data_IF_030517646522
#
_entry.id   IF_030517646522
#
_cell.length_a   1.000
_cell.length_b   1.000
_cell.length_c   1.000
_cell.angle_alpha   90.00
_cell.angle_beta   90.00
_cell.angle_gamma   90.00
#
_symmetry.space_group_name_H-M   'P 1'
#
loop_
_entity.id
_entity.type
_entity.pdbx_description
1 polymer ?
#
# COMPACT_ATOMS: atom_id res chain seq x y z
N UNK A 1 -20.99 5.69 15.29
CA UNK A 1 -22.28 6.54 14.85
C UNK A 1 -21.78 5.99 13.71
N UNK A 2 -22.38 5.23 13.03
CA UNK A 2 -22.24 4.85 11.76
C UNK A 2 -22.85 5.61 10.85
N UNK A 3 -22.30 6.46 9.80
CA UNK A 3 -22.60 7.43 8.95
C UNK A 3 -23.48 6.34 7.33
N UNK A 4 -24.70 6.87 6.94
CA UNK A 4 -25.24 5.98 5.52
C UNK A 4 -23.61 6.05 4.45
N UNK A 5 -24.09 4.69 4.26
CA UNK A 5 -22.90 4.37 2.89
C UNK A 5 -22.84 5.59 1.87
N UNK A 6 -23.89 6.21 1.63
CA UNK A 6 -23.82 7.68 0.77
C UNK A 6 -23.50 8.81 1.46
N UNK A 7 -23.22 8.97 2.80
CA UNK A 7 -22.58 10.37 2.97
C UNK A 7 -21.28 10.91 3.05
N UNK A 8 -21.26 12.10 2.39
CA UNK A 8 -19.51 12.82 2.52
C UNK A 8 -18.84 12.60 3.70
N UNK A 9 -17.81 12.38 3.60
CA UNK A 9 -17.22 11.93 4.47
C UNK A 9 -16.00 13.82 4.90
N UNK A 10 -15.51 13.37 5.63
CA UNK A 10 -14.38 14.35 5.84
C UNK A 10 -12.88 13.37 6.03
N UNK A 11 -11.79 14.73 5.32
CA UNK A 11 -10.63 13.83 5.34
C UNK A 11 -9.84 12.95 6.77
N UNK A 12 -10.48 13.70 7.91
CA UNK A 12 -10.18 12.83 9.12
C UNK A 12 -11.12 11.69 9.56
N UNK A 13 -12.39 11.45 8.58
CA UNK A 13 -13.08 10.35 8.69
C UNK A 13 -12.31 9.29 7.71
N UNK A 14 -12.13 9.86 6.90
CA UNK A 14 -11.48 8.62 6.02
C UNK A 14 -9.89 8.44 6.48
N UNK A 15 -9.43 9.42 6.72
CA UNK A 15 -8.20 8.66 7.16
C UNK A 15 -7.95 7.82 8.79
N UNK A 16 -9.34 8.05 9.03
CA UNK A 16 -9.75 7.16 10.39
C UNK A 16 -10.37 5.73 10.05
N UNK A 17 -10.77 5.95 9.05
CA UNK A 17 -11.44 5.02 8.13
C UNK A 17 -10.54 3.66 7.78
N UNK A 18 -9.44 4.35 6.62
CA UNK A 18 -8.10 3.76 6.03
C UNK A 18 -7.23 3.46 6.58
N UNK A 19 -6.96 3.95 8.22
CA UNK A 19 -5.61 3.49 8.58
C UNK A 19 -4.95 4.73 8.54
N UNK A 20 -4.88 5.43 7.72
CA UNK A 20 -3.54 6.11 7.12
C UNK A 20 -3.74 8.04 7.69
N UNK A 21 -2.16 8.44 7.63
CA UNK A 21 -2.51 9.92 8.32
C UNK A 21 -3.05 10.58 7.41
N UNK A 22 -3.83 12.12 7.52
CA UNK A 22 -4.52 12.37 6.67
C UNK A 22 -3.44 13.33 5.44
N UNK A 23 -1.73 13.91 6.02
CA UNK A 23 -0.87 14.24 5.27
C UNK A 23 -1.12 13.35 4.02
N UNK A 24 -1.19 11.84 3.83
CA UNK A 24 -1.25 11.17 2.98
C UNK A 24 -1.97 11.36 1.82
N UNK A 25 -3.24 10.81 2.34
CA UNK A 25 -4.30 11.53 1.51
C UNK A 25 -4.12 12.94 0.69
N UNK A 26 -3.86 14.14 1.79
CA UNK A 26 -3.40 15.14 0.80
C UNK A 26 -2.33 14.95 0.01
N UNK A 27 -1.64 14.16 -0.01
CA UNK A 27 -0.61 13.72 -1.14
C UNK A 27 -1.41 13.04 -2.03
N UNK A 28 -1.93 12.04 -1.92
CA UNK A 28 -2.92 11.38 -3.02
C UNK A 28 -3.60 11.65 -3.73
N UNK A 29 -4.37 13.48 -3.66
CA UNK A 29 -4.98 13.94 -3.92
C UNK A 29 -4.18 14.82 -5.56
N UNK A 30 -3.22 14.83 -4.56
CA UNK A 30 -2.18 15.49 -6.34
C UNK A 30 -1.40 14.75 -6.84
N UNK A 31 -1.50 13.28 -6.63
CA UNK A 31 -1.11 12.35 -7.55
C UNK A 31 -2.51 11.66 -8.42
N UNK A 32 -3.29 11.38 -7.86
CA UNK A 32 -4.38 10.94 -8.41
C UNK A 32 -5.59 11.88 -8.65
N UNK A 33 -5.86 11.86 -10.54
CA UNK A 33 -6.59 13.05 -10.68
C UNK A 33 -7.78 12.84 -10.79
N UNK A 34 -8.48 11.40 -10.30
CA UNK A 34 -10.11 10.92 -9.80
C UNK A 34 -10.17 11.66 -8.86
N UNK A 35 -9.29 11.50 -7.53
CA UNK A 35 -9.86 12.14 -6.43
C UNK A 35 -9.63 13.53 -6.33
N UNK A 36 -10.98 13.86 -6.28
CA UNK A 36 -12.07 15.08 -6.19
C UNK A 36 -12.12 15.63 -4.94
N UNK A 37 -11.87 16.19 -3.91
CA UNK A 37 -12.34 16.94 -2.61
C UNK A 37 -13.21 17.46 -3.21
N UNK A 38 -14.37 18.02 -2.67
CA UNK A 38 -15.32 19.01 -2.41
C UNK A 38 -15.39 20.01 -1.40
N UNK A 39 -14.47 20.85 -1.86
CA UNK A 39 -14.17 22.25 -1.00
C UNK A 39 -14.96 23.15 -0.34
N UNK A 40 -15.92 23.12 0.52
CA UNK A 40 -16.61 24.08 0.89
C UNK A 40 -15.98 25.20 1.67
N UNK A 41 -16.74 26.38 2.04
CA UNK A 41 -16.47 27.31 2.70
C UNK A 41 -15.81 26.69 4.15
N UNK A 42 -14.67 27.70 4.68
CA UNK A 42 -13.76 26.78 6.08
C UNK A 42 -12.38 26.01 5.20
N UNK A 43 -12.06 26.10 3.76
CA UNK A 43 -11.01 24.92 3.45
C UNK A 43 -11.16 23.39 4.19
N UNK A 44 -12.27 23.14 4.61
CA UNK A 44 -12.69 21.55 4.68
C UNK A 44 -12.91 21.23 3.61
N UNK A 45 -12.09 19.28 3.62
CA UNK A 45 -12.13 18.68 2.43
C UNK A 45 -13.38 17.58 2.82
N UNK A 46 -14.69 17.15 1.62
CA UNK A 46 -15.37 16.10 2.34
C UNK A 46 -15.21 15.38 0.49
N UNK A 47 -14.69 13.98 0.48
CA UNK A 47 -15.01 13.16 -0.10
C UNK A 47 -16.29 12.82 -0.49
N UNK A 48 -16.52 12.33 -1.97
CA UNK A 48 -18.12 11.56 -1.97
C UNK A 48 -17.48 10.15 -1.80
N UNK A 49 -18.61 9.46 -1.20
CA UNK A 49 -18.84 7.89 -1.11
C UNK A 49 -17.86 6.78 -2.08
N UNK A 50 -18.33 6.94 -3.32
CA UNK A 50 -17.26 6.95 -4.85
C UNK A 50 -16.05 6.97 -4.62
N UNK A 51 -15.76 7.88 -3.89
CA UNK A 51 -13.83 9.04 -3.86
C UNK A 51 -13.57 7.89 -2.71
N UNK A 52 -14.03 7.74 -1.66
CA UNK A 52 -13.64 6.92 -0.24
C UNK A 52 -13.33 5.65 -1.10
N UNK A 53 -14.78 5.03 -1.73
CA UNK A 53 -14.77 3.44 -2.54
C UNK A 53 -13.01 3.16 -3.11
N UNK A 54 -13.01 4.56 -4.08
CA UNK A 54 -11.61 4.09 -4.98
C UNK A 54 -10.49 4.83 -4.16
N UNK A 55 -10.67 5.44 -2.79
CA UNK A 55 -9.28 5.15 -2.17
C UNK A 55 -9.14 3.90 -1.16
N UNK A 56 -9.97 3.20 -1.05
CA UNK A 56 -9.73 1.98 -0.52
C UNK A 56 -8.92 0.92 -1.41
N UNK A 57 -8.87 1.12 -2.34
CA UNK A 57 -8.64 0.37 -3.76
C UNK A 57 -7.31 0.62 -3.93
N UNK A 58 -7.03 2.28 -3.86
CA UNK A 58 -5.49 2.65 -4.38
C UNK A 58 -4.57 1.89 -2.60
N UNK A 59 -5.27 2.62 -1.48
CA UNK A 59 -4.42 1.57 -0.19
C UNK A 59 -4.49 0.25 -0.51
N UNK A 60 -5.33 -0.65 -1.01
CA UNK A 60 -4.88 -2.36 -1.24
C UNK A 60 -4.22 -2.77 -2.22
N UNK A 61 -4.06 -1.37 -3.35
CA UNK A 61 -2.98 -1.84 -4.23
C UNK A 61 -1.78 -1.23 -4.02
N UNK A 62 -1.25 -0.68 -3.20
CA UNK A 62 -0.26 0.09 -2.58
C UNK A 62 0.07 -0.78 -2.00
N UNK A 63 -0.65 -1.02 -0.80
CA UNK A 63 -0.45 -1.87 0.90
C UNK A 63 0.00 -3.29 0.30
N UNK A 64 -1.28 -3.88 0.09
CA UNK A 64 -1.43 -4.88 0.15
C UNK A 64 -1.08 -5.45 -0.88
N UNK A 65 -0.54 -5.59 -2.12
CA UNK A 65 -0.06 -5.46 -3.36
C UNK A 65 1.12 -5.26 -4.10
N UNK A 66 1.77 -4.25 -3.30
CA UNK A 66 3.04 -3.47 -3.52
C UNK A 66 3.28 -2.74 -4.74
N UNK A 67 1.71 -2.34 -5.04
CA UNK A 67 2.10 -1.27 -6.45
C UNK A 67 2.51 -0.10 -6.25
N UNK A 68 3.57 0.57 -6.94
CA UNK A 68 3.78 1.67 -6.95
C UNK A 68 2.62 3.00 -7.63
N UNK A 69 3.04 4.43 -6.83
CA UNK A 69 2.10 4.87 -7.73
C UNK A 69 1.74 5.06 -8.63
N UNK A 70 2.73 5.47 -9.74
CA UNK A 70 3.26 5.14 -11.21
C UNK A 70 2.12 3.65 -11.82
N UNK A 71 2.17 2.76 -11.13
CA UNK A 71 1.68 1.52 -11.69
C UNK A 71 -0.29 2.09 -11.07
N UNK A 72 -0.27 2.21 -10.00
CA UNK A 72 -1.90 2.55 -9.56
C UNK A 72 -2.75 2.79 -10.89
N UNK A 73 -1.74 4.94 -10.84
CA UNK A 73 -2.30 5.51 -12.18
C UNK A 73 -2.12 4.71 -13.91
N UNK A 74 -1.15 3.71 -14.10
CA UNK A 74 -1.68 3.37 -15.11
C UNK A 74 -2.79 2.29 -15.46
N UNK A 75 -3.21 1.98 -14.21
CA UNK A 75 -3.93 0.77 -13.87
C UNK A 75 -5.80 1.29 -14.40
N UNK A 76 -5.51 2.99 -13.22
CA UNK A 76 -6.61 3.41 -13.55
C UNK A 76 -7.28 4.45 -14.67
N UNK A 77 -5.71 4.54 -15.39
CA UNK A 77 -5.95 4.84 -16.93
C UNK A 77 -6.46 4.00 -17.97
N UNK A 78 -6.06 2.45 -17.45
CA UNK A 78 -6.71 1.75 -18.14
C UNK A 78 -7.89 0.77 -18.05
N UNK A 79 -8.70 0.39 -17.00
CA UNK A 79 -9.51 -0.79 -16.67
C UNK A 79 -10.34 0.55 -16.13
N UNK A 80 -10.28 2.25 -15.73
CA UNK A 80 -11.14 3.33 -15.08
C UNK A 80 -11.34 2.79 -13.25
N UNK A 81 -12.04 3.95 -13.05
CA UNK A 81 -12.09 3.87 -11.52
C UNK A 81 -13.21 2.36 -10.74
N UNK A 82 -13.72 2.12 -11.61
CA UNK A 82 -14.43 1.09 -11.21
C UNK A 82 -13.88 -0.52 -10.28
N UNK A 83 -13.01 -0.08 -11.68
CA UNK A 83 -11.94 -1.49 -11.55
C UNK A 83 -11.33 -1.59 -10.13
N UNK A 84 -10.96 -0.66 -10.36
CA UNK A 84 -9.96 -0.21 -8.58
C UNK A 84 -11.20 -0.30 -7.40
N UNK A 85 -11.93 0.14 -7.07
CA UNK A 85 -12.82 0.03 -6.35
C UNK A 85 -13.40 -1.67 -6.14
N UNK A 86 -13.74 -1.94 -6.97
CA UNK A 86 -13.64 -3.65 -7.49
C UNK A 86 -12.82 -4.77 -6.59
N UNK A 87 -11.50 -4.10 -6.54
CA UNK A 87 -9.87 -5.15 -6.56
C UNK A 87 -10.31 -4.77 -4.73
N UNK A 88 -10.51 -3.60 -4.56
CA UNK A 88 -10.49 -3.09 -3.04
C UNK A 88 -11.65 -4.00 -2.32
N UNK A 89 -13.39 -3.98 -2.74
CA UNK A 89 -14.10 -4.99 -2.25
C UNK A 89 -14.05 -6.69 -2.40
N UNK A 90 -12.85 -6.93 -3.10
CA UNK A 90 -12.82 -8.66 -3.46
C UNK A 90 -13.58 -8.92 -4.08
N UNK A 91 -14.37 -7.84 -5.13
CA UNK A 91 -15.53 -9.02 -5.98
C UNK A 91 -14.76 -9.04 -6.96
N UNK A 92 -14.13 -10.47 -6.87
CA UNK A 92 -12.87 -11.28 -8.20
C UNK A 92 -14.14 -11.38 -8.89
N UNK A 93 -15.10 -11.17 -9.07
CA UNK A 93 -16.08 -11.80 -10.47
C UNK A 93 -16.10 -9.96 -11.22
N UNK A 94 -16.53 -9.04 -10.17
CA UNK A 94 -16.48 -7.57 -11.60
C UNK A 94 -15.11 -7.33 -12.02
N UNK A 95 -13.78 -8.10 -11.80
CA UNK A 95 -12.42 -7.65 -11.89
C UNK A 95 -12.39 -8.48 -12.65
N UNK A 96 -12.89 -9.90 -13.16
CA UNK A 96 -12.81 -10.62 -14.12
C UNK A 96 -13.58 -10.28 -14.86
N UNK A 97 -15.20 -10.13 -14.95
CA UNK A 97 -15.52 -9.24 -15.89
C UNK A 97 -15.16 -7.90 -16.56
N UNK A 98 -14.49 -7.41 -15.73
CA UNK A 98 -13.82 -6.00 -16.32
C UNK A 98 -12.72 -6.09 -17.15
N UNK A 99 -12.13 -7.31 -16.49
CA UNK A 99 -10.58 -7.48 -17.60
C UNK A 99 -11.06 -8.44 -18.31
N UNK A 100 -11.75 -9.44 -18.64
CA UNK A 100 -12.26 -9.78 -19.93
C UNK A 100 -12.81 -9.00 -21.04
N UNK A 101 -12.74 -7.19 -20.91
CA UNK A 101 -13.29 -6.57 -21.46
C UNK A 101 -12.08 -6.20 -21.80
N UNK A 102 -11.19 -5.82 -21.58
CA UNK A 102 -9.73 -5.19 -21.31
C UNK A 102 -8.67 -5.67 -21.59
N UNK A 103 -8.71 -5.94 -23.13
CA UNK A 103 -7.37 -6.91 -24.25
C UNK A 103 -5.74 -7.09 -23.68
N UNK A 104 -5.43 -6.41 -22.06
CA UNK A 104 -4.47 -6.20 -21.43
C UNK A 104 -4.31 -7.29 -20.45
N UNK A 105 -3.87 -8.70 -20.35
CA UNK A 105 -3.12 -9.35 -18.82
C UNK A 105 -3.00 -8.42 -17.92
N UNK A 106 -3.23 -8.55 -16.83
CA UNK A 106 -2.72 -7.84 -15.53
C UNK A 106 -1.34 -8.52 -15.63
N UNK A 107 -0.54 -7.54 -15.74
CA UNK A 107 0.93 -8.03 -15.72
C UNK A 107 1.29 -8.07 -14.43
N UNK A 108 1.86 -8.97 -13.62
CA UNK A 108 2.35 -9.21 -12.06
C UNK A 108 3.37 -7.98 -12.07
N UNK A 109 3.50 -8.12 -10.50
CA UNK A 109 3.81 -6.40 -9.77
C UNK A 109 5.41 -7.15 -9.97
N UNK A 110 6.12 -6.57 -11.10
CA UNK A 110 7.32 -6.15 -11.40
C UNK A 110 8.02 -5.75 -9.99
N UNK A 111 8.08 -6.76 -8.79
CA UNK A 111 9.12 -5.78 -7.56
C UNK A 111 10.49 -4.97 -7.94
N UNK A 112 10.60 -4.14 -9.03
CA UNK A 112 11.58 -3.32 -9.31
C UNK A 112 11.79 -2.09 -8.90
N UNK A 113 12.86 -2.37 -7.79
CA UNK A 113 13.36 -1.30 -7.42
C UNK A 113 14.10 -0.31 -8.00
N UNK A 114 13.12 0.93 -8.23
CA UNK A 114 13.74 1.78 -9.70
C UNK A 114 12.57 2.78 -9.60
N UNK A 115 13.12 3.93 -8.41
CA UNK A 115 12.71 5.21 -8.62
C UNK A 115 11.80 5.37 -7.44
N UNK A 116 11.86 6.48 -6.56
CA UNK A 116 11.62 6.41 -5.52
C UNK A 116 10.34 7.38 -5.33
N UNK A 117 8.80 6.50 -5.88
CA UNK A 117 7.98 6.62 -5.30
C UNK A 117 8.11 5.67 -3.84
N UNK A 118 8.23 7.23 -2.59
CA UNK A 118 8.47 6.58 -1.19
C UNK A 118 6.68 6.23 -1.33
N UNK A 119 6.48 5.12 -0.52
CA UNK A 119 5.59 5.09 0.17
C UNK A 119 5.32 5.76 1.73
N UNK A 120 4.59 6.51 1.22
CA UNK A 120 4.31 7.99 2.14
C UNK A 120 2.96 7.01 3.51
N UNK A 121 3.28 6.92 4.48
CA UNK A 121 2.87 5.72 5.25
C UNK A 121 2.69 5.33 6.71
N UNK A 122 4.72 4.77 6.69
CA UNK A 122 5.15 4.24 7.63
C UNK A 122 5.65 5.31 9.05
N UNK A 123 5.11 4.83 10.38
CA UNK A 123 5.49 5.74 11.28
C UNK A 123 6.53 5.66 11.36
N UNK A 124 7.87 6.57 11.17
CA UNK A 124 9.30 6.31 11.64
C UNK A 124 9.48 6.25 13.00
N UNK A 125 9.82 6.03 13.83
CA UNK A 125 9.59 5.88 15.50
C UNK A 125 10.69 7.37 15.70
N UNK A 126 10.67 7.84 16.89
CA UNK A 126 11.16 9.86 16.65
C UNK A 126 12.39 8.87 17.19
N UNK A 127 13.58 8.84 17.04
CA UNK A 127 14.94 9.46 17.09
C UNK A 127 15.24 10.10 18.15
N UNK A 128 15.45 10.59 19.01
CA UNK A 128 15.35 11.06 20.29
C UNK A 128 16.96 12.22 19.86
N UNK A 129 16.37 13.22 19.54
CA UNK A 129 17.60 14.05 19.32
C UNK A 129 17.74 14.82 20.97
N UNK A 130 19.47 14.13 20.92
CA UNK A 130 20.14 14.96 22.14
C UNK A 130 21.49 16.06 21.27
N UNK A 131 21.18 16.92 21.07
CA UNK A 131 22.03 18.63 21.20
C UNK A 131 23.55 18.10 22.33
N UNK A 132 24.53 18.68 21.44
CA UNK A 132 25.62 18.92 21.69
C UNK A 132 26.67 17.68 23.34
N UNK A 133 27.25 17.32 22.84
CA UNK A 133 28.60 17.07 23.76
C UNK A 133 30.14 16.97 23.00
N UNK A 134 31.07 17.88 23.16
CA UNK A 134 32.13 18.05 22.73
C UNK A 134 33.34 17.04 23.35
N UNK A 135 34.05 16.47 22.66
CA UNK A 135 35.40 16.08 22.79
C UNK A 135 35.78 14.49 23.46
N UNK A 136 36.27 13.49 22.82
CA UNK A 136 37.18 13.25 22.89
C UNK A 136 37.07 11.68 23.47
N UNK A 137 37.82 10.27 22.35
CA UNK A 137 38.41 9.25 22.64
C UNK A 137 37.29 7.90 22.46
N UNK A 138 37.99 7.54 21.95
CA UNK A 138 38.23 5.54 22.07
C UNK A 138 36.59 4.70 21.53
N UNK A 139 36.82 3.92 21.34
CA UNK A 139 36.40 2.67 20.63
C UNK A 139 34.68 2.50 20.44
N UNK A 140 34.77 1.00 19.72
CA UNK A 140 33.75 1.03 18.54
C UNK A 140 32.19 0.83 18.68
N UNK A 141 31.98 1.15 17.69
CA UNK A 141 30.53 0.33 17.20
C UNK A 141 29.76 0.74 15.81
N UNK A 142 30.58 0.55 14.42
CA UNK A 142 29.93 0.82 13.62
C UNK A 142 28.83 0.09 13.38
N UNK A 143 27.93 0.18 13.31
CA UNK A 143 26.35 -0.45 12.84
C UNK A 143 26.28 0.10 11.82
N UNK A 144 27.13 -0.78 10.82
CA UNK A 144 26.50 -0.42 9.20
C UNK A 144 25.41 -0.67 8.88
N UNK A 145 24.36 0.28 8.58
CA UNK A 145 22.91 0.39 8.43
C UNK A 145 23.24 0.28 7.20
N UNK A 146 23.20 -0.47 6.27
CA UNK A 146 23.19 -0.71 4.66
C UNK A 146 23.38 -1.99 3.94
N UNK A 147 22.71 -2.97 4.22
CA UNK A 147 22.55 -4.21 3.25
C UNK A 147 21.33 -4.81 3.55
N UNK A 148 20.38 -4.50 2.54
CA UNK A 148 18.97 -5.25 2.32
C UNK A 148 18.95 -6.64 1.38
N UNK A 149 20.38 -7.23 2.09
CA UNK A 149 20.68 -8.72 1.11
C UNK A 149 20.38 -9.86 2.38
N UNK A 150 19.29 -10.65 2.22
CA UNK A 150 18.87 -11.78 2.81
C UNK A 150 20.22 -12.57 3.45
N UNK A 151 20.56 -12.65 4.22
CA UNK A 151 22.13 -12.99 4.82
C UNK A 151 21.57 -14.41 4.63
N UNK A 152 23.46 -15.29 4.14
CA UNK A 152 23.07 -16.83 3.95
C UNK A 152 22.60 -17.47 4.67
N UNK A 153 22.14 -16.82 5.73
CA UNK A 153 21.28 -17.65 7.40
C UNK A 153 20.71 -17.65 7.09
N UNK A 154 19.51 -16.11 6.85
CA UNK A 154 18.42 -15.95 6.23
C UNK A 154 17.65 -16.42 5.17
N UNK A 155 18.42 -17.20 4.44
CA UNK A 155 18.30 -17.79 3.28
C UNK A 155 18.77 -19.33 3.46
N UNK A 156 19.01 -20.11 4.32
CA UNK A 156 19.17 -21.46 4.55
C UNK A 156 17.72 -21.50 5.32
N UNK A 157 17.26 -20.79 6.25
CA UNK A 157 16.30 -20.40 7.26
C UNK A 157 15.15 -20.79 6.39
N UNK A 158 14.66 -19.90 5.31
CA UNK A 158 13.58 -19.71 4.68
C UNK A 158 13.75 -21.03 3.51
N UNK A 159 14.83 -21.56 3.30
CA UNK A 159 15.19 -23.13 2.47
C UNK A 159 14.23 -24.29 3.51
N UNK A 160 14.72 -24.06 4.32
CA UNK A 160 14.14 -25.28 5.10
C UNK A 160 12.83 -25.32 5.70
N UNK A 161 12.12 -23.98 6.09
CA UNK A 161 10.45 -23.81 6.00
C UNK A 161 9.74 -23.73 4.88
N UNK A 162 10.46 -23.91 3.18
CA UNK A 162 9.68 -24.06 1.94
C UNK A 162 9.92 -25.45 2.19
N UNK A 163 10.80 -26.58 2.72
CA UNK A 163 11.05 -27.90 2.43
C UNK A 163 9.68 -28.65 3.34
N UNK A 164 9.60 -28.04 4.69
CA UNK A 164 8.53 -28.55 5.69
C UNK A 164 7.26 -28.22 5.17
N UNK A 165 6.96 -27.06 4.48
CA UNK A 165 5.91 -27.42 3.70
C UNK A 165 5.17 -27.76 2.52
N UNK A 166 6.20 -28.26 1.78
CA UNK A 166 6.11 -29.21 1.01
C UNK A 166 6.24 -30.50 0.85
N UNK A 167 6.76 -30.88 2.11
CA UNK A 167 6.51 -32.03 2.58
C UNK A 167 5.09 -32.34 3.75
N UNK A 168 4.37 -31.42 4.39
CA UNK A 168 2.67 -31.01 4.63
C UNK A 168 2.03 -31.09 3.49
N UNK A 169 2.54 -30.85 2.39
CA UNK A 169 1.51 -30.81 1.31
C UNK A 169 1.56 -32.24 0.93
N UNK A 170 2.91 -33.16 0.46
CA UNK A 170 3.03 -34.25 0.28
C UNK A 170 2.07 -34.96 1.00
N UNK A 171 2.12 -35.13 2.14
CA UNK A 171 1.58 -35.67 3.11
C UNK A 171 0.09 -35.89 3.28
N UNK A 172 -0.32 -34.47 3.27
CA UNK A 172 -1.69 -34.04 2.49
C UNK A 172 -2.49 -34.51 1.23
N UNK A 173 -1.15 -34.58 0.23
CA UNK A 173 -2.26 -35.33 -1.34
C UNK A 173 -1.77 -36.72 -1.03
N UNK A 174 -1.43 -37.32 -0.47
CA UNK A 174 -1.38 -39.07 0.31
C UNK A 174 -2.57 -39.18 1.18
N UNK A 175 -3.33 -38.52 1.66
CA UNK A 175 -4.34 -39.08 2.16
C UNK A 175 -5.77 -38.72 2.11
N UNK A 176 -5.91 -37.63 0.62
CA UNK A 176 -6.64 -37.95 -0.43
C UNK A 176 -7.13 -38.96 -1.56
#
# INVERSE_FOLDING_TARGET
MEKSPDAFRTISEVADELDLPQHVLRFWETRFQQIKPMKRGGGRRYYRPEDVDLLKGIRHLLYDHGYTIKGVQKLLKANGNKFVAAIASGDLATVEALAASSNEEPAPPKAGVAEEDQIVGRPKAPASRRFFSFGNGGDDTEITIGKTSVGKEDRALLQEALYDLLECKRLLDQVR
#
